data_IF_618013238336
#
_entry.id   IF_618013238336
#
_cell.length_a   1.000
_cell.length_b   1.000
_cell.length_c   1.000
_cell.angle_alpha   90.00
_cell.angle_beta   90.00
_cell.angle_gamma   90.00
#
_symmetry.space_group_name_H-M   'P 1'
#
loop_
_entity.id
_entity.type
_entity.pdbx_description
1 polymer ?
#
# COMPACT_ATOMS: atom_id res chain seq x y z
N UNK A 1 -8.18 -3.10 16.09
CA UNK A 1 -7.24 -2.45 16.81
C UNK A 1 -6.44 -1.38 16.12
N UNK A 2 -6.34 -0.16 16.05
CA UNK A 2 -6.12 1.04 14.95
C UNK A 2 -4.22 0.78 15.31
N UNK A 3 -3.94 1.58 14.20
CA UNK A 3 -2.18 1.39 14.17
C UNK A 3 -1.64 2.47 14.78
N UNK A 4 -0.49 2.24 15.39
CA UNK A 4 -0.02 3.38 16.28
C UNK A 4 1.05 4.21 15.01
N UNK A 5 0.51 5.70 15.76
CA UNK A 5 1.46 6.41 14.29
C UNK A 5 2.95 6.61 14.60
N UNK A 6 3.34 5.93 15.47
CA UNK A 6 5.07 5.64 15.42
C UNK A 6 5.19 4.50 14.73
N UNK A 7 4.40 3.44 14.19
CA UNK A 7 4.35 2.53 13.36
C UNK A 7 4.77 2.83 11.90
N UNK A 8 3.89 4.19 11.83
CA UNK A 8 3.57 5.03 10.39
C UNK A 8 4.68 5.32 10.28
N UNK A 9 5.37 6.17 11.28
CA UNK A 9 6.43 6.95 10.89
C UNK A 9 8.20 5.79 10.28
N UNK A 10 8.20 5.01 11.20
CA UNK A 10 8.81 3.89 10.87
C UNK A 10 8.77 3.47 9.50
N UNK A 11 7.77 3.25 9.09
CA UNK A 11 7.60 2.70 7.29
C UNK A 11 7.37 3.79 6.95
N UNK A 12 7.63 4.46 7.01
CA UNK A 12 7.74 5.65 5.93
C UNK A 12 8.95 6.15 5.64
N UNK A 13 9.87 6.19 7.30
CA UNK A 13 11.55 6.43 6.95
C UNK A 13 11.91 5.09 5.71
N UNK A 14 11.58 3.99 6.24
CA UNK A 14 11.85 2.73 5.77
C UNK A 14 11.28 2.84 3.29
N UNK A 15 10.48 3.52 3.42
CA UNK A 15 9.94 3.82 2.18
C UNK A 15 10.91 5.01 1.22
N UNK A 16 11.41 5.96 2.46
CA UNK A 16 12.04 7.19 1.83
C UNK A 16 12.84 7.06 0.54
N UNK A 17 13.21 6.17 0.36
CA UNK A 17 14.20 5.85 -0.93
C UNK A 17 13.31 6.22 -2.46
N UNK A 18 11.87 5.58 -2.09
CA UNK A 18 10.93 6.06 -2.82
C UNK A 18 10.63 6.97 -3.27
N UNK A 19 9.89 7.94 -4.66
CA UNK A 19 9.48 9.34 -4.49
C UNK A 19 8.19 8.78 -4.59
N UNK A 20 7.09 9.91 -4.40
CA UNK A 20 5.65 10.23 -4.55
C UNK A 20 4.80 8.82 -3.68
N UNK A 21 5.74 8.82 -1.88
CA UNK A 21 5.20 8.06 -1.12
C UNK A 21 3.53 8.56 -0.42
N UNK A 22 2.92 8.06 -0.11
CA UNK A 22 1.92 9.55 0.47
C UNK A 22 0.72 8.33 1.28
N UNK A 23 0.37 8.92 2.31
CA UNK A 23 -0.68 8.06 3.26
C UNK A 23 -1.66 8.66 3.27
N UNK A 24 -2.44 8.18 3.55
CA UNK A 24 -4.26 8.51 4.10
C UNK A 24 -4.93 7.97 4.88
N UNK A 25 -5.17 8.44 6.56
CA UNK A 25 -5.75 8.13 7.68
C UNK A 25 -7.34 7.66 7.38
N UNK A 26 -7.42 6.64 7.73
CA UNK A 26 -8.89 6.24 7.43
C UNK A 26 -8.99 5.15 8.46
N UNK A 27 -10.07 5.68 9.49
CA UNK A 27 -10.38 4.90 11.13
C UNK A 27 -9.67 3.60 10.94
N UNK A 28 -8.48 4.61 11.69
CA UNK A 28 -7.63 4.10 12.64
C UNK A 28 -6.42 3.19 11.81
N UNK A 29 -6.89 3.11 10.93
CA UNK A 29 -5.65 2.65 9.83
C UNK A 29 -5.30 3.52 9.04
N UNK A 30 -3.91 2.93 8.10
CA UNK A 30 -3.34 3.94 7.44
C UNK A 30 -3.11 3.48 5.54
N UNK A 31 -3.57 4.29 4.56
CA UNK A 31 -3.62 3.38 3.51
C UNK A 31 -2.40 4.15 3.05
N UNK A 32 -1.59 3.14 2.09
CA UNK A 32 -0.13 3.83 1.67
C UNK A 32 -0.19 4.02 0.20
N UNK A 33 0.15 4.85 -0.42
CA UNK A 33 -0.15 5.02 -2.21
C UNK A 33 1.51 5.27 -2.34
N UNK A 34 2.04 4.51 -3.81
CA UNK A 34 2.97 5.00 -4.29
C UNK A 34 2.35 5.99 -5.80
N UNK A 35 2.94 6.79 -6.13
CA UNK A 35 2.86 7.25 -7.16
C UNK A 35 1.49 7.09 -7.83
N UNK A 36 0.95 7.39 -6.43
CA UNK A 36 -0.93 7.82 -7.17
C UNK A 36 -1.58 6.11 -6.89
N UNK A 37 -0.98 5.09 -6.68
CA UNK A 37 -1.28 3.91 -6.30
C UNK A 37 -1.32 3.41 -5.76
N UNK A 38 -2.76 2.47 -5.05
CA UNK A 38 -2.57 2.23 -3.85
C UNK A 38 -1.66 0.70 -3.62
N UNK A 39 -0.52 0.86 -3.05
CA UNK A 39 -0.06 -0.68 -2.69
C UNK A 39 -0.46 -1.10 -1.69
N UNK A 40 -0.87 -0.47 -0.67
CA UNK A 40 -1.38 -1.82 0.59
C UNK A 40 -1.49 -0.62 1.68
N UNK A 41 -0.99 -1.32 2.78
CA UNK A 41 -1.55 -0.09 4.32
C UNK A 41 -0.94 -0.61 5.09
N UNK A 42 -1.17 -0.27 6.40
CA UNK A 42 -1.10 -0.44 7.89
C UNK A 42 -1.94 -0.69 8.84
N UNK A 43 -2.16 -1.60 9.00
CA UNK A 43 -3.27 -2.43 9.61
C UNK A 43 -2.61 -3.22 11.00
N UNK A 44 -3.55 -2.61 12.10
CA UNK A 44 -2.88 -3.27 13.54
C UNK A 44 -1.71 -3.59 13.80
N UNK A 45 -0.94 -2.31 13.21
CA UNK A 45 0.62 -1.95 12.95
C UNK A 45 1.42 -3.32 12.48
N UNK A 46 0.94 -4.17 11.26
CA UNK A 46 0.94 -4.54 10.57
C UNK A 46 1.10 -3.68 8.76
N UNK A 47 2.42 -3.95 8.22
CA UNK A 47 2.35 -3.69 6.85
C UNK A 47 1.78 -4.32 6.05
N UNK A 48 0.70 -4.57 5.27
CA UNK A 48 0.08 -5.45 4.30
C UNK A 48 0.38 -4.96 2.83
N UNK A 49 0.80 -5.56 1.87
CA UNK A 49 0.59 -5.18 0.72
C UNK A 49 -0.49 -5.66 -0.60
N UNK A 50 -0.55 -5.60 -1.58
CA UNK A 50 -1.82 -5.89 -2.46
C UNK A 50 -1.20 -7.42 -3.24
N UNK A 51 -1.93 -8.53 -2.73
CA UNK A 51 -1.22 -9.50 -3.74
C UNK A 51 -1.17 -9.61 -5.45
N UNK A 52 -0.34 -8.68 -5.89
CA UNK A 52 -0.09 -8.72 -6.90
C UNK A 52 1.15 -10.08 -7.46
N UNK A 53 1.16 -10.57 -8.89
CA UNK A 53 1.88 -11.55 -8.71
C UNK A 53 3.87 -10.90 -8.96
N UNK A 54 3.88 -9.84 -8.94
CA UNK A 54 5.31 -9.23 -8.72
C UNK A 54 5.64 -9.36 -7.54
N UNK A 55 4.86 -8.93 -6.37
CA UNK A 55 4.95 -9.15 -5.16
C UNK A 55 4.50 -10.60 -4.09
N UNK A 56 4.15 -11.77 -4.74
CA UNK A 56 3.76 -12.88 -4.36
C UNK A 56 5.53 -13.63 -5.03
N UNK A 57 6.13 -13.28 -6.00
CA UNK A 57 7.49 -14.00 -6.38
C UNK A 57 8.12 -13.40 -5.59
N UNK A 58 8.08 -12.19 -5.28
CA UNK A 58 9.30 -10.92 -4.80
C UNK A 58 9.51 -11.84 -3.28
N UNK A 59 8.76 -12.05 -2.81
CA UNK A 59 8.53 -12.69 -1.48
C UNK A 59 8.90 -13.86 -1.58
N UNK A 60 10.44 -14.47 -0.35
CA UNK A 60 10.55 -15.89 -0.45
C UNK A 60 9.53 -16.91 -0.14
N UNK A 61 8.40 -16.31 1.18
CA UNK A 61 7.52 -16.90 1.32
C UNK A 61 5.91 -15.59 1.37
N UNK A 62 5.29 -16.23 0.26
CA UNK A 62 3.90 -14.99 0.94
C UNK A 62 2.88 -15.59 1.66
N UNK A 63 3.02 -14.56 2.79
CA UNK A 63 1.85 -14.64 3.74
C UNK A 63 0.77 -14.04 3.87
N UNK A 64 -0.41 -14.61 3.45
CA UNK A 64 -1.97 -14.21 3.34
C UNK A 64 -2.05 -13.54 4.62
N UNK A 65 -2.83 -12.62 4.82
CA UNK A 65 -3.38 -11.91 6.13
C UNK A 65 -4.72 -11.22 5.58
N UNK A 66 -5.82 -11.03 6.41
CA UNK A 66 -6.57 -10.40 6.24
C UNK A 66 -6.07 -8.94 7.16
N UNK A 67 -6.37 -8.00 6.22
CA UNK A 67 -6.34 -6.41 6.81
C UNK A 67 -7.37 -5.85 8.43
N UNK A 68 -8.88 -7.09 7.43
CA UNK A 68 -9.61 -6.67 8.81
C UNK A 68 -10.86 -7.61 8.24
N UNK A 69 -11.39 -8.16 8.98
CA UNK A 69 -12.86 -8.92 8.95
C UNK A 69 -13.25 -8.42 8.08
N UNK A 70 -13.30 -9.55 6.75
CA UNK A 70 -14.45 -9.00 5.62
C UNK A 70 -13.96 -8.98 4.36
N UNK A 71 -12.54 -8.30 4.70
CA UNK A 71 -12.02 -7.75 3.36
C UNK A 71 -11.47 -9.01 2.80
N UNK A 72 -10.68 -8.40 1.93
CA UNK A 72 -9.93 -9.34 1.09
C UNK A 72 -8.54 -9.76 1.25
N UNK A 73 -7.84 -11.31 1.31
CA UNK A 73 -6.36 -11.09 1.94
C UNK A 73 -5.39 -10.47 1.26
N UNK A 74 -4.56 -9.88 1.75
CA UNK A 74 -3.45 -8.98 1.55
C UNK A 74 -1.86 -9.87 1.85
N UNK A 75 -0.76 -9.05 1.24
CA UNK A 75 -0.02 -9.98 1.87
C UNK A 75 0.69 -9.49 2.95
N UNK A 76 0.77 -10.11 3.95
CA UNK A 76 2.25 -9.47 5.25
C UNK A 76 3.49 -9.26 4.59
N UNK A 77 4.27 -8.30 4.96
CA UNK A 77 5.61 -7.95 4.59
C UNK A 77 5.98 -7.92 6.09
N UNK A 78 6.96 -8.64 6.27
CA UNK A 78 7.65 -9.10 7.58
C UNK A 78 9.28 -8.14 7.38
N UNK A 79 9.93 -8.19 6.52
CA UNK A 79 11.11 -7.43 6.15
C UNK A 79 11.03 -5.88 6.59
N UNK A 80 10.36 -5.52 7.06
CA UNK A 80 9.67 -4.05 7.23
C UNK A 80 10.73 -3.49 7.67
N UNK A 81 11.83 -3.76 8.11
CA UNK A 81 13.16 -3.23 8.57
C UNK A 81 14.39 -2.96 8.00
N UNK A 82 14.12 -3.54 6.29
CA UNK A 82 14.99 -3.09 4.91
C UNK A 82 14.52 -2.24 4.17
N UNK A 83 15.29 -1.36 4.13
CA UNK A 83 14.99 -0.21 2.85
C UNK A 83 15.04 -0.72 1.48
N UNK A 84 16.11 -1.51 1.26
CA UNK A 84 15.99 -2.29 0.18
C UNK A 84 15.17 -3.32 -0.52
N UNK A 85 14.44 -3.92 1.14
CA UNK A 85 14.12 -5.02 0.32
C UNK A 85 12.15 -4.40 0.23
N UNK A 86 11.76 -3.20 1.07
CA UNK A 86 10.88 -2.35 0.39
C UNK A 86 10.26 -1.78 -0.80
N UNK A 87 11.89 -1.24 -1.17
CA UNK A 87 12.76 -0.28 -2.50
C UNK A 87 11.93 -1.37 -3.43
N UNK A 88 12.60 -2.34 -3.71
CA UNK A 88 12.15 -3.45 -4.73
C UNK A 88 11.07 -3.72 -4.42
N UNK A 89 10.43 -3.90 -3.36
CA UNK A 89 9.27 -4.65 -3.60
C UNK A 89 8.11 -3.49 -4.05
N UNK A 90 8.66 -2.60 -3.65
CA UNK A 90 7.23 -1.67 -3.95
C UNK A 90 7.73 -1.04 -5.77
N UNK A 91 8.63 -1.46 -6.38
CA UNK A 91 8.77 -0.92 -7.60
C UNK A 91 8.52 -2.08 -8.40
N UNK A 92 8.80 -3.15 -8.06
CA UNK A 92 8.07 -4.65 -8.65
C UNK A 92 6.97 -4.90 -8.98
N UNK A 93 6.32 -3.87 -7.81
CA UNK A 93 4.44 -4.17 -7.87
C UNK A 93 4.16 -3.15 -8.77
N UNK A 94 4.72 -1.99 -8.90
CA UNK A 94 3.88 -0.61 -9.41
C UNK A 94 2.81 -1.09 -10.83
N UNK A 95 4.23 -1.44 -11.79
CA UNK A 95 2.84 -1.61 -13.03
C UNK A 95 1.72 -2.29 -12.97
N UNK A 96 1.57 -3.13 -11.93
CA UNK A 96 0.48 -4.38 -11.68
C UNK A 96 -0.60 -3.61 -10.57
N UNK A 97 -0.47 -2.39 -10.13
CA UNK A 97 -1.43 -1.66 -9.19
C UNK A 97 -2.61 -0.94 -9.93
N UNK A 98 -3.71 -1.31 -9.73
CA UNK A 98 -4.70 -0.18 -9.82
C UNK A 98 -4.66 1.04 -10.02
N UNK A 99 -4.57 1.62 -11.42
CA UNK A 99 -4.71 3.29 -11.15
C UNK A 99 -5.67 3.93 -10.48
N UNK A 100 -5.31 4.93 -9.71
CA UNK A 100 -6.57 5.32 -8.57
C UNK A 100 -7.00 6.37 -9.73
N UNK A 101 -7.87 6.74 -9.86
CA UNK A 101 -8.65 8.58 -10.53
C UNK A 101 -9.00 8.90 -9.70
N UNK A 102 -9.02 10.05 -10.02
CA UNK A 102 -10.32 11.28 -8.79
C UNK A 102 -10.85 11.67 -10.40
N UNK A 103 -11.04 11.50 -10.73
CA UNK A 103 -11.72 12.14 -11.18
C UNK A 103 -11.58 13.01 -11.67
N UNK A 104 -11.09 12.99 -12.57
CA UNK A 104 -10.95 13.05 -12.90
C UNK A 104 -11.00 13.20 -13.47
N UNK A 105 -10.88 13.83 -13.55
CA UNK A 105 -11.38 13.93 -13.27
C UNK A 105 -11.62 13.99 -13.12
N UNK A 106 -11.53 14.39 -12.65
CA UNK A 106 -12.03 14.46 -13.35
C UNK A 106 -12.40 13.79 -12.79
N UNK A 107 -12.58 14.32 -12.28
CA UNK A 107 -12.76 13.62 -12.72
C UNK A 107 -13.14 12.98 -12.35
N UNK A 108 -13.20 14.00 -12.49
CA UNK A 108 -13.49 13.55 -12.35
C UNK A 108 -14.16 13.00 -11.90
N UNK A 109 -14.54 13.93 -11.66
CA UNK A 109 -14.34 13.40 -11.58
C UNK A 109 -14.79 12.96 -11.39
N UNK A 110 -15.37 13.45 -11.47
CA UNK A 110 -15.53 13.04 -11.09
C UNK A 110 -15.83 12.87 -11.08
N UNK A 111 -16.13 12.76 -11.44
CA UNK A 111 -16.18 12.79 -11.33
C UNK A 111 -16.68 12.19 -11.91
N UNK A 112 -16.33 13.01 -11.53
CA UNK A 112 -16.68 11.81 -11.86
C UNK A 112 -16.77 11.74 -12.76
N UNK A 113 -16.62 12.46 -12.97
CA UNK A 113 -16.86 11.61 -13.58
C UNK A 113 -16.69 11.22 -13.67
N UNK A 114 -16.36 10.87 -13.33
CA UNK A 114 -16.29 10.40 -14.16
C UNK A 114 -16.45 9.80 -14.93
N UNK A 115 -16.76 10.28 -14.86
CA UNK A 115 -16.42 9.33 -15.72
C UNK A 115 -15.71 9.12 -16.17
N UNK A 116 -15.74 9.19 -16.23
CA UNK A 116 -15.28 8.54 -16.35
C UNK A 116 -15.98 7.97 -16.85
#
# INVERSE_FOLDING_TARGET
>A
MASSKEYLQFILEQLSDLEEINYRAMMGEYIIYYRGRIVGGIYDDRLLVKPTKSAVSYMATAIYELPYEGAKEMLLVEDVDSKEYLTGLFNAMYDELPVYRRNHAKACLFFGSRHR
#
